data_IF_759145746634
#
_entry.id   IF_759145746634
#
_cell.length_a   1.000
_cell.length_b   1.000
_cell.length_c   1.000
_cell.angle_alpha   90.00
_cell.angle_beta   90.00
_cell.angle_gamma   90.00
#
_symmetry.space_group_name_H-M   'P 1'
#
loop_
_entity.id
_entity.type
_entity.pdbx_description
1 polymer ?
#
# COMPACT_ATOMS: atom_id res chain seq x y z
N UNK A 1 34.50 -50.37 -10.89
CA UNK A 1 34.13 -51.87 -11.78
C UNK A 1 32.49 -51.84 -11.50
N UNK A 2 32.22 -50.82 -12.98
CA UNK A 2 30.42 -50.39 -13.29
C UNK A 2 29.65 -51.85 -13.44
N UNK A 3 29.18 -52.74 -12.19
CA UNK A 3 28.28 -53.41 -12.68
C UNK A 3 27.85 -53.76 -14.41
N UNK A 4 27.88 -54.81 -15.10
CA UNK A 4 27.28 -54.81 -16.53
C UNK A 4 25.54 -54.52 -16.92
N UNK A 5 25.31 -54.39 -15.41
CA UNK A 5 23.96 -54.46 -15.50
C UNK A 5 23.18 -52.91 -15.42
N UNK A 6 24.14 -51.98 -14.92
CA UNK A 6 24.41 -50.72 -15.18
C UNK A 6 24.53 -49.77 -16.18
N UNK A 7 25.57 -50.30 -17.10
CA UNK A 7 25.75 -50.29 -18.42
C UNK A 7 24.27 -50.61 -19.65
N UNK A 8 23.95 -51.90 -18.81
CA UNK A 8 22.44 -52.11 -20.11
C UNK A 8 21.30 -51.24 -19.62
N UNK A 9 21.53 -50.68 -18.50
CA UNK A 9 20.32 -50.15 -18.16
C UNK A 9 20.30 -48.51 -18.61
N UNK A 10 21.47 -48.28 -18.86
CA UNK A 10 21.99 -46.86 -19.57
C UNK A 10 21.55 -46.72 -20.68
N UNK A 11 21.59 -47.91 -21.57
CA UNK A 11 21.65 -47.93 -23.06
C UNK A 11 20.15 -48.39 -23.00
N UNK A 12 19.77 -48.93 -22.48
CA UNK A 12 18.12 -48.62 -22.63
C UNK A 12 17.20 -47.39 -22.34
N UNK A 13 17.79 -46.78 -21.58
CA UNK A 13 17.59 -44.97 -21.52
C UNK A 13 17.92 -44.37 -23.02
N UNK A 14 19.21 -44.15 -23.37
CA UNK A 14 19.11 -43.90 -24.59
C UNK A 14 18.70 -44.44 -25.67
N UNK A 15 18.10 -45.44 -25.97
CA UNK A 15 16.87 -45.68 -27.05
C UNK A 15 15.34 -45.96 -26.53
N UNK A 16 15.25 -45.43 -25.21
CA UNK A 16 13.81 -45.65 -25.54
C UNK A 16 12.77 -44.25 -24.56
N UNK A 17 12.73 -43.70 -25.73
CA UNK A 17 11.88 -42.70 -25.80
C UNK A 17 11.09 -41.68 -24.82
N UNK A 18 12.55 -41.05 -23.99
CA UNK A 18 12.14 -40.16 -23.03
C UNK A 18 11.94 -39.09 -23.77
N UNK A 19 10.97 -38.73 -24.31
CA UNK A 19 10.20 -37.27 -24.51
C UNK A 19 11.35 -36.57 -23.68
N UNK A 20 12.03 -35.75 -23.88
CA UNK A 20 13.26 -34.48 -23.21
C UNK A 20 11.97 -33.78 -22.71
N UNK A 21 11.75 -33.77 -21.11
CA UNK A 21 11.25 -32.41 -20.76
C UNK A 21 10.64 -31.70 -21.78
N UNK A 22 9.13 -31.96 -22.63
CA UNK A 22 8.73 -31.36 -22.90
C UNK A 22 8.18 -29.94 -22.38
N UNK A 23 8.71 -28.60 -23.72
CA UNK A 23 8.99 -27.36 -23.55
C UNK A 23 7.45 -26.89 -22.72
N UNK A 24 6.74 -27.47 -22.53
CA UNK A 24 5.65 -27.26 -21.78
C UNK A 24 5.62 -27.55 -20.61
N UNK A 25 6.10 -28.79 -20.07
CA UNK A 25 6.66 -28.87 -18.60
C UNK A 25 7.40 -28.20 -17.98
N UNK A 26 8.45 -27.21 -18.79
CA UNK A 26 9.09 -26.45 -18.05
C UNK A 26 8.25 -25.36 -18.19
N UNK A 27 7.79 -24.79 -18.78
CA UNK A 27 6.54 -23.21 -18.18
C UNK A 27 5.63 -24.00 -17.72
N UNK A 28 5.02 -24.81 -17.20
CA UNK A 28 4.25 -24.69 -16.22
C UNK A 28 4.87 -25.25 -14.79
N UNK A 29 5.96 -25.47 -14.66
CA UNK A 29 6.81 -24.99 -13.60
C UNK A 29 7.34 -23.99 -13.14
N UNK A 30 7.56 -23.52 -14.42
CA UNK A 30 8.15 -21.97 -14.41
C UNK A 30 6.83 -21.27 -13.98
N UNK A 31 5.50 -21.43 -14.58
CA UNK A 31 4.15 -20.96 -14.40
C UNK A 31 3.54 -21.37 -12.73
N UNK A 32 4.19 -22.17 -12.07
CA UNK A 32 3.86 -22.50 -10.93
C UNK A 32 4.64 -22.00 -9.91
N UNK A 33 6.03 -21.99 -10.08
CA UNK A 33 7.14 -21.44 -9.51
C UNK A 33 6.81 -20.17 -9.38
N UNK A 34 6.19 -18.85 -10.07
CA UNK A 34 6.35 -17.75 -10.34
C UNK A 34 5.42 -17.04 -9.52
N UNK A 35 5.10 -17.16 -8.57
CA UNK A 35 3.79 -16.15 -7.72
C UNK A 35 4.21 -16.34 -5.93
N UNK A 36 5.22 -16.68 -5.79
CA UNK A 36 5.26 -15.98 -4.22
C UNK A 36 5.77 -14.79 -4.34
N UNK A 37 5.35 -13.69 -4.22
CA UNK A 37 6.25 -12.12 -4.38
C UNK A 37 7.46 -12.58 -3.44
N UNK A 38 8.43 -11.57 -3.19
CA UNK A 38 9.71 -11.96 -2.20
C UNK A 38 8.91 -11.02 -1.01
N UNK A 39 9.61 -11.35 0.01
CA UNK A 39 9.41 -10.48 1.15
C UNK A 39 9.64 -8.87 1.08
N UNK A 40 10.67 -8.64 -0.02
CA UNK A 40 10.80 -7.72 0.12
C UNK A 40 9.50 -6.59 -0.73
N UNK A 41 8.75 -7.60 -1.81
CA UNK A 41 7.52 -6.56 -2.55
C UNK A 41 6.56 -6.84 -1.92
N UNK A 42 6.38 -7.70 -0.92
CA UNK A 42 5.29 -7.51 0.11
C UNK A 42 5.24 -6.30 1.12
N UNK A 43 6.64 -6.41 1.48
CA UNK A 43 7.19 -5.06 2.55
C UNK A 43 6.77 -3.71 1.62
N UNK A 44 7.33 -3.69 0.60
CA UNK A 44 6.72 -2.78 -0.43
C UNK A 44 5.60 -2.20 -0.67
N UNK A 45 4.46 -3.46 -1.04
CA UNK A 45 3.51 -3.08 -1.72
C UNK A 45 2.86 -2.35 0.25
N UNK A 46 2.65 -3.18 1.05
CA UNK A 46 2.71 -2.75 2.22
C UNK A 46 2.62 -1.34 2.47
N UNK A 47 4.13 -1.03 2.42
CA UNK A 47 4.86 0.73 2.70
C UNK A 47 3.97 1.26 1.53
N UNK A 48 3.53 1.52 0.69
CA UNK A 48 3.08 1.98 -0.42
C UNK A 48 1.31 2.40 0.16
N UNK A 49 0.94 0.98 0.26
CA UNK A 49 -0.29 0.99 0.82
C UNK A 49 -0.82 2.01 2.03
N UNK A 50 0.32 1.84 2.88
CA UNK A 50 0.41 2.85 4.54
C UNK A 50 0.87 4.37 4.30
N UNK A 51 1.60 4.50 3.19
CA UNK A 51 1.59 6.06 2.44
C UNK A 51 0.65 6.40 2.21
N UNK A 52 -0.55 6.09 1.37
CA UNK A 52 -1.69 6.06 0.51
C UNK A 52 -2.70 6.37 1.75
N UNK A 53 -3.00 5.77 2.74
CA UNK A 53 -3.84 5.63 4.03
C UNK A 53 -3.10 7.32 4.54
N UNK A 54 -1.90 7.41 5.07
CA UNK A 54 -1.57 8.63 5.66
C UNK A 54 -2.01 9.80 5.07
N UNK A 55 -1.85 9.86 3.49
CA UNK A 55 -1.50 10.41 3.05
C UNK A 55 -2.82 11.52 2.85
N UNK A 56 -3.91 10.47 3.16
CA UNK A 56 -5.68 10.97 2.90
C UNK A 56 -5.91 11.12 4.49
N UNK A 57 -4.81 10.80 5.42
CA UNK A 57 -5.13 11.08 6.77
C UNK A 57 -4.51 12.40 7.17
N UNK A 58 -3.70 13.08 6.50
CA UNK A 58 -3.18 14.32 6.45
C UNK A 58 -4.04 15.44 5.74
N UNK A 59 -4.45 15.26 4.17
CA UNK A 59 -5.65 15.89 3.80
C UNK A 59 -7.06 15.91 4.52
N UNK A 60 -7.30 14.85 5.34
CA UNK A 60 -8.30 15.22 6.41
C UNK A 60 -7.80 16.15 7.36
N UNK A 61 -7.17 15.68 8.03
CA UNK A 61 -6.63 16.79 9.13
C UNK A 61 -6.45 18.04 8.31
N UNK A 62 -6.00 18.68 7.50
CA UNK A 62 -5.43 20.13 7.30
C UNK A 62 -7.02 20.57 6.81
N UNK A 63 -8.20 19.99 6.35
CA UNK A 63 -9.55 20.48 6.32
C UNK A 63 -10.07 20.45 7.57
N UNK A 64 -9.97 19.52 8.40
CA UNK A 64 -10.43 20.05 9.64
C UNK A 64 -9.98 21.13 10.59
N UNK A 65 -8.52 21.12 10.44
CA UNK A 65 -7.78 22.53 10.72
C UNK A 65 -8.68 23.66 10.27
N UNK A 66 -8.64 23.70 8.99
CA UNK A 66 -8.92 24.83 8.01
C UNK A 66 -10.15 25.53 8.56
N UNK A 67 -11.78 24.28 8.79
CA UNK A 67 -12.58 24.67 9.31
C UNK A 67 -12.67 25.22 11.08
N UNK A 68 -11.93 24.32 11.70
CA UNK A 68 -11.71 24.91 13.41
C UNK A 68 -10.81 26.09 12.89
N UNK A 69 -10.16 26.52 12.17
CA UNK A 69 -9.71 28.09 12.17
C UNK A 69 -10.78 29.11 11.70
N UNK A 70 -11.52 28.60 10.60
CA UNK A 70 -12.94 29.57 10.87
C UNK A 70 -13.60 29.68 11.48
N UNK A 71 -14.10 28.40 12.34
CA UNK A 71 -14.75 28.60 13.45
C UNK A 71 -14.59 29.84 14.52
N UNK A 72 -13.45 29.90 14.88
CA UNK A 72 -12.59 30.11 15.84
C UNK A 72 -12.18 32.07 15.52
N UNK A 73 -12.48 32.51 14.35
CA UNK A 73 -12.88 34.00 13.48
C UNK A 73 -13.93 33.88 13.79
N UNK A 74 -14.79 33.26 13.16
CA UNK A 74 -16.14 33.74 13.19
C UNK A 74 -16.49 33.95 14.77
N UNK A 75 -16.28 33.20 15.88
CA UNK A 75 -16.56 33.49 17.29
C UNK A 75 -15.77 35.03 17.88
N UNK A 76 -14.37 35.23 17.52
CA UNK A 76 -13.80 36.66 17.59
C UNK A 76 -14.57 37.63 16.94
N UNK A 77 -14.90 37.16 15.73
CA UNK A 77 -15.67 38.77 15.26
C UNK A 77 -16.77 39.05 16.04
N UNK A 78 -17.68 37.88 16.29
CA UNK A 78 -19.13 38.02 17.21
C UNK A 78 -18.76 38.51 18.61
N UNK A 79 -17.79 38.21 19.20
CA UNK A 79 -17.27 39.11 20.48
C UNK A 79 -16.96 40.16 20.19
N UNK A 80 -16.40 40.29 19.11
CA UNK A 80 -15.43 42.01 19.13
C UNK A 80 -17.14 42.93 18.89
N UNK A 81 -17.83 42.49 18.24
CA UNK A 81 -19.24 42.97 17.61
C UNK A 81 -19.97 43.68 18.88
N UNK A 82 -20.19 42.29 20.15
CA UNK A 82 -20.95 42.12 20.92
C UNK A 82 -20.16 43.83 22.19
N UNK A 83 -18.56 43.44 22.28
CA UNK A 83 -18.25 44.31 22.97
C UNK A 83 -18.59 45.91 22.42
N UNK A 84 -18.75 45.56 21.19
CA UNK A 84 -18.59 47.47 20.44
C UNK A 84 -20.42 47.90 21.09
N UNK A 85 -21.11 46.46 20.84
CA UNK A 85 -22.55 47.19 21.15
C UNK A 85 -22.60 47.61 22.45
N UNK A 86 -22.15 47.13 23.42
CA UNK A 86 -22.29 47.07 25.00
C UNK A 86 -21.72 48.75 25.15
N UNK A 87 -20.38 48.73 24.69
CA UNK A 87 -19.82 50.23 24.73
C UNK A 87 -20.67 51.36 24.32
N UNK A 88 -21.17 51.13 22.80
CA UNK A 88 -22.21 51.83 22.60
C UNK A 88 -23.30 52.29 23.70
N UNK A 89 -23.94 51.52 24.20
CA UNK A 89 -25.28 51.53 24.69
C UNK A 89 -24.40 51.70 26.37
N UNK A 90 -23.36 51.92 26.91
CA UNK A 90 -22.79 52.23 28.26
C UNK A 90 -22.50 54.41 28.00
N UNK A 91 -22.37 54.33 26.68
CA UNK A 91 -21.79 55.42 26.38
C UNK A 91 -23.35 56.58 26.29
N UNK A 92 -24.76 56.04 25.72
CA UNK A 92 -25.25 56.43 25.85
C UNK A 92 -26.27 57.24 26.70
N UNK A 93 -25.84 55.99 27.92
CA UNK A 93 -26.38 56.86 29.12
C UNK A 93 -25.75 57.09 30.62
N UNK A 94 -24.87 57.81 30.03
CA UNK A 94 -23.93 58.77 30.84
C UNK A 94 -24.14 59.69 30.47
#
# INVERSE_FOLDING_TARGET
>A
MTTPKYNEWLVRRINGNISGPSQGDSHLIEEHLRVVPSELEIIKQDFEKRNVELEKKIKQLEEEKMHLGLHVDVQKLEIEKLRKGKNKAEEDLD
#
